data_IF_940442608900
#
_entry.id   IF_940442608900
#
_cell.length_a   1.000
_cell.length_b   1.000
_cell.length_c   1.000
_cell.angle_alpha   90.00
_cell.angle_beta   90.00
_cell.angle_gamma   90.00
#
_symmetry.space_group_name_H-M   'P 1'
#
loop_
_entity.id
_entity.type
_entity.pdbx_description
1 polymer ?
#
# COMPACT_ATOMS: atom_id res chain seq x y z
N UNK A 1 -16.50 11.34 -17.62
CA UNK A 1 -15.57 10.76 -18.24
C UNK A 1 -14.31 10.54 -17.26
N UNK A 2 -13.97 8.75 -17.76
CA UNK A 2 -13.18 8.04 -17.05
C UNK A 2 -11.47 8.55 -18.24
N UNK A 3 -10.67 9.17 -17.51
CA UNK A 3 -9.68 9.81 -18.26
C UNK A 3 -8.24 8.48 -17.77
N UNK A 4 -7.66 7.99 -19.16
CA UNK A 4 -6.41 7.27 -18.46
C UNK A 4 -5.55 7.40 -18.74
N UNK A 5 -4.14 7.52 -18.07
CA UNK A 5 -2.82 7.95 -18.67
C UNK A 5 -1.61 6.75 -17.96
N UNK A 6 -0.96 7.02 -18.50
CA UNK A 6 0.26 6.41 -18.21
C UNK A 6 1.78 7.52 -17.91
N UNK A 7 1.82 7.52 -16.57
CA UNK A 7 3.43 7.91 -16.18
C UNK A 7 4.41 6.98 -15.88
N UNK A 8 5.67 7.59 -16.59
CA UNK A 8 6.71 7.08 -16.49
C UNK A 8 7.46 7.32 -15.28
N UNK A 9 7.99 6.35 -14.16
CA UNK A 9 8.42 6.89 -13.08
C UNK A 9 10.09 6.92 -12.99
N UNK A 10 10.12 7.72 -12.14
CA UNK A 10 12.17 7.89 -12.16
C UNK A 10 12.54 7.80 -10.36
N UNK A 11 13.74 6.78 -10.51
CA UNK A 11 14.21 6.61 -9.36
C UNK A 11 14.01 5.74 -8.37
N UNK A 12 12.73 4.69 -8.91
CA UNK A 12 12.04 3.88 -8.14
C UNK A 12 12.22 2.52 -9.08
N UNK A 13 11.35 1.52 -7.94
CA UNK A 13 11.54 0.23 -8.39
C UNK A 13 10.45 0.12 -9.80
N UNK A 14 8.95 0.78 -9.45
CA UNK A 14 8.43 0.87 -11.00
C UNK A 14 9.02 1.41 -11.81
N UNK A 15 8.68 1.05 -13.50
CA UNK A 15 9.32 1.19 -14.34
C UNK A 15 7.79 2.48 -14.93
N UNK A 16 6.51 2.38 -14.57
CA UNK A 16 5.82 2.98 -15.03
C UNK A 16 4.45 2.70 -14.33
N UNK A 17 3.68 3.69 -13.72
CA UNK A 17 2.28 4.15 -13.69
C UNK A 17 0.98 3.96 -14.35
N UNK A 18 0.24 3.06 -14.49
CA UNK A 18 -1.30 3.32 -15.05
C UNK A 18 -2.68 3.95 -14.53
N UNK A 19 -2.78 4.76 -14.57
CA UNK A 19 -3.72 5.82 -13.89
C UNK A 19 -5.34 5.99 -14.37
N UNK A 20 -6.04 5.77 -13.76
CA UNK A 20 -7.30 5.95 -14.27
C UNK A 20 -8.32 6.88 -13.32
N UNK A 21 -8.22 8.10 -13.70
CA UNK A 21 -8.99 8.96 -13.11
C UNK A 21 -10.29 9.29 -13.51
N UNK A 22 -11.63 9.60 -12.32
CA UNK A 22 -13.25 9.97 -13.22
C UNK A 22 -13.02 11.81 -12.32
N UNK A 23 -12.75 12.46 -12.83
CA UNK A 23 -13.11 13.49 -12.56
C UNK A 23 -11.77 13.91 -11.56
N UNK A 24 -12.17 14.09 -10.35
CA UNK A 24 -11.04 14.09 -9.17
C UNK A 24 -10.99 12.42 -8.51
N UNK A 25 -11.53 11.46 -8.56
CA UNK A 25 -11.57 10.10 -8.41
C UNK A 25 -10.74 9.66 -8.75
N UNK A 26 -9.57 8.43 -8.12
CA UNK A 26 -8.85 7.47 -8.43
C UNK A 26 -9.97 6.48 -8.68
N UNK A 27 -9.74 5.84 -10.00
CA UNK A 27 -11.12 5.61 -10.29
C UNK A 27 -9.96 3.46 -10.12
N UNK A 28 -8.79 3.79 -10.56
CA UNK A 28 -7.60 2.50 -11.12
C UNK A 28 -6.26 3.01 -10.62
N UNK A 29 -5.68 2.26 -10.78
CA UNK A 29 -4.33 2.96 -10.73
C UNK A 29 -3.23 1.00 -10.48
N UNK A 30 -2.84 0.74 -11.80
CA UNK A 30 -1.69 -0.38 -11.97
C UNK A 30 -0.24 0.46 -11.98
N UNK A 31 0.94 -0.70 -11.11
CA UNK A 31 2.11 -0.50 -11.50
C UNK A 31 2.95 -1.22 -12.17
N UNK A 32 3.44 -0.63 -12.85
CA UNK A 32 4.59 -1.64 -13.85
C UNK A 32 5.67 -2.07 -13.31
N UNK A 33 6.30 -3.45 -12.57
CA UNK A 33 7.32 -3.33 -12.09
C UNK A 33 7.32 -3.09 -10.24
N UNK A 34 8.31 -2.98 -9.98
CA UNK A 34 8.06 -3.11 -8.36
C UNK A 34 8.03 -4.21 -7.37
N UNK A 35 7.64 -3.83 -6.05
CA UNK A 35 7.16 -5.47 -5.04
C UNK A 35 6.35 -5.63 -5.53
N UNK A 36 5.05 -6.42 -5.74
CA UNK A 36 4.26 -6.72 -6.62
C UNK A 36 2.83 -6.79 -5.25
N UNK A 37 3.12 -7.18 -4.72
CA UNK A 37 2.40 -7.40 -3.17
C UNK A 37 1.88 -5.64 -2.78
N UNK A 38 3.16 -5.07 -2.53
CA UNK A 38 2.85 -3.47 -2.30
C UNK A 38 1.70 -2.68 -2.94
N UNK A 39 2.49 -3.11 -4.33
CA UNK A 39 2.27 -1.85 -5.65
C UNK A 39 0.67 -2.14 -5.89
N UNK A 40 0.48 -3.61 -5.31
CA UNK A 40 -1.18 -4.22 -5.93
C UNK A 40 -1.88 -3.72 -4.67
N UNK A 41 -1.56 -3.73 -3.68
CA UNK A 41 -2.21 -3.10 -2.39
C UNK A 41 -2.35 -1.41 -1.69
N UNK A 42 -1.09 -0.61 -2.85
CA UNK A 42 -1.25 0.72 -2.57
C UNK A 42 -2.08 0.69 -4.21
N UNK A 43 -2.63 0.24 -5.23
CA UNK A 43 -3.52 0.17 -6.13
C UNK A 43 -5.11 -0.08 -5.38
N UNK A 44 -5.31 -0.63 -4.83
CA UNK A 44 -6.47 -1.09 -4.09
C UNK A 44 -7.07 -0.71 -2.95
N UNK A 45 -6.30 0.26 -2.11
CA UNK A 45 -6.02 1.23 -1.04
C UNK A 45 -6.71 2.89 -1.88
N UNK A 46 -6.19 3.12 -2.99
CA UNK A 46 -6.10 4.20 -3.24
C UNK A 46 -7.41 4.68 -3.93
N UNK A 47 -7.97 3.48 -4.45
CA UNK A 47 -9.16 3.30 -5.46
C UNK A 47 -10.42 3.82 -4.76
N UNK A 48 -11.06 4.80 -5.87
CA UNK A 48 -12.46 5.49 -4.73
C UNK A 48 -11.77 6.73 -3.58
N UNK A 49 -10.16 6.83 -3.63
CA UNK A 49 -9.84 8.04 -2.91
C UNK A 49 -9.31 9.54 -3.90
N UNK A 50 -10.10 10.68 -3.70
CA UNK A 50 -9.84 11.91 -4.30
C UNK A 50 -8.20 11.97 -4.10
N UNK A 51 -7.65 12.30 -5.42
CA UNK A 51 -6.68 12.30 -5.66
C UNK A 51 -5.51 13.39 -5.17
N UNK A 52 -6.43 14.24 -4.58
CA UNK A 52 -5.78 15.23 -3.40
C UNK A 52 -5.60 14.65 -2.41
N UNK A 53 -6.42 13.92 -1.74
CA UNK A 53 -6.11 12.99 -0.84
C UNK A 53 -4.98 11.88 -0.61
N UNK A 54 -4.90 11.65 -1.83
CA UNK A 54 -4.00 10.53 -1.94
C UNK A 54 -2.49 11.54 -2.37
N UNK A 55 -2.60 12.11 -3.03
CA UNK A 55 -0.84 12.82 -2.97
C UNK A 55 -0.66 13.48 -1.18
N UNK A 56 -1.45 14.06 -0.06
CA UNK A 56 -1.13 14.44 0.80
C UNK A 56 -0.65 13.52 1.58
N UNK A 57 -1.25 11.73 1.36
CA UNK A 57 -1.05 10.52 1.73
C UNK A 57 0.46 9.94 1.66
N UNK A 58 1.09 10.40 -0.09
CA UNK A 58 1.75 9.28 -0.16
C UNK A 58 3.23 10.19 -0.65
N UNK A 59 2.78 11.84 -0.77
CA UNK A 59 3.71 12.57 -1.45
C UNK A 59 5.40 12.48 -0.09
N UNK A 60 6.19 12.71 -0.09
CA UNK A 60 7.45 12.53 0.47
C UNK A 60 8.01 11.53 1.51
N UNK A 61 6.87 10.19 0.98
CA UNK A 61 7.28 8.77 1.01
C UNK A 61 8.94 8.60 0.59
N UNK A 62 9.96 8.67 1.00
CA UNK A 62 11.17 8.09 0.68
C UNK A 62 11.38 6.44 0.68
N UNK A 63 12.11 6.12 0.18
CA UNK A 63 12.60 4.51 -0.69
C UNK A 63 14.01 3.93 -0.40
N UNK A 64 14.83 3.94 0.43
CA UNK A 64 15.87 3.98 0.75
C UNK A 64 17.14 5.00 0.75
N UNK A 65 16.63 5.92 0.74
CA UNK A 65 17.71 7.47 0.42
C UNK A 65 17.56 7.75 -0.72
N UNK A 66 16.42 7.10 -1.92
CA UNK A 66 16.78 7.48 -3.15
C UNK A 66 15.83 9.08 -3.16
N UNK A 67 15.47 9.67 -2.60
CA UNK A 67 14.87 10.60 -2.44
C UNK A 67 13.30 10.92 -2.77
N UNK A 68 12.54 9.48 -2.96
CA UNK A 68 11.57 9.24 -3.68
C UNK A 68 10.76 7.73 -3.42
N UNK A 69 10.03 7.11 -3.79
CA UNK A 69 9.42 6.26 -3.79
C UNK A 69 8.65 6.22 -4.66
N UNK A 70 7.69 4.40 -4.69
CA UNK A 70 6.47 4.00 -5.73
C UNK A 70 5.38 4.54 -5.45
N UNK A 71 5.05 4.60 -4.23
CA UNK A 71 4.11 5.64 -3.79
C UNK A 71 4.20 7.45 -4.43
N UNK A 72 5.21 7.78 -3.73
CA UNK A 72 5.70 9.39 -3.81
C UNK A 72 5.20 9.81 -5.67
N UNK A 73 5.86 8.69 -6.34
CA UNK A 73 5.60 8.87 -7.46
C UNK A 73 4.59 8.81 -8.16
N UNK A 74 3.26 7.65 -7.73
CA UNK A 74 1.88 8.03 -7.65
C UNK A 74 1.71 9.59 -7.61
N UNK A 75 1.83 10.11 -6.11
CA UNK A 75 1.87 11.43 -6.14
C UNK A 75 2.03 12.58 -6.97
N UNK A 76 3.41 12.39 -7.26
CA UNK A 76 3.83 13.30 -8.51
C UNK A 76 2.87 12.98 -9.83
N UNK A 77 2.62 11.84 -10.18
CA UNK A 77 2.02 11.81 -11.81
C UNK A 77 0.34 11.88 -11.33
N UNK A 78 -0.07 11.72 -9.82
CA UNK A 78 -1.35 12.68 -9.48
C UNK A 78 -1.36 13.90 -10.17
N UNK A 79 -0.29 14.55 -9.46
CA UNK A 79 -0.24 16.33 -9.62
C UNK A 79 -0.04 16.55 -10.88
N UNK A 80 0.76 16.11 -11.33
CA UNK A 80 1.35 16.80 -13.01
C UNK A 80 -0.28 16.21 -13.83
N UNK A 81 -1.07 15.58 -13.15
CA UNK A 81 -2.11 14.98 -14.04
C UNK A 81 -2.94 15.66 -14.36
N UNK A 82 -3.90 15.25 -15.83
CA UNK A 82 -5.04 16.27 -15.84
C UNK A 82 -6.24 16.11 -15.31
N UNK A 83 -5.86 16.67 -14.24
CA UNK A 83 -7.32 17.13 -13.13
C UNK A 83 -8.35 18.51 -13.13
N UNK A 84 -9.68 18.15 -12.76
CA UNK A 84 -10.53 19.60 -12.81
C UNK A 84 -10.15 20.25 -11.43
N UNK A 85 -9.79 21.46 -11.32
CA UNK A 85 -9.13 22.35 -10.72
C UNK A 85 -10.21 22.62 -9.53
N UNK A 86 -10.18 21.41 -8.65
CA UNK A 86 -11.58 21.76 -7.64
C UNK A 86 -10.67 22.51 -6.34
N UNK A 87 -10.72 24.08 -6.53
CA UNK A 87 -9.95 24.99 -5.50
C UNK A 87 -11.06 24.58 -4.64
N UNK A 88 -11.04 23.37 -3.46
CA UNK A 88 -11.39 23.71 -2.07
C UNK A 88 -10.81 22.80 -1.38
N UNK A 89 -10.31 23.72 -0.36
CA UNK A 89 -10.46 22.99 1.35
C UNK A 89 -9.45 21.70 1.76
N UNK A 90 -8.20 22.08 2.08
CA UNK A 90 -7.63 21.60 3.44
C UNK A 90 -8.69 20.21 3.69
N UNK A 91 -8.00 18.92 3.77
CA UNK A 91 -8.27 17.65 3.86
C UNK A 91 -8.34 17.77 5.57
N UNK A 92 -9.81 17.82 6.17
CA UNK A 92 -10.13 17.72 7.29
C UNK A 92 -9.29 16.57 8.28
N UNK A 93 -8.01 16.81 8.60
CA UNK A 93 -6.98 15.45 8.82
C UNK A 93 -7.97 14.12 9.51
N UNK A 94 -8.38 12.99 8.93
CA UNK A 94 -8.20 12.00 9.53
C UNK A 94 -6.69 11.85 10.37
N UNK A 95 -7.22 11.37 11.74
CA UNK A 95 -5.78 11.28 12.59
C UNK A 95 -4.24 10.88 11.86
N UNK A 96 -3.69 11.85 11.67
CA UNK A 96 -2.08 11.38 11.47
C UNK A 96 -1.27 10.75 12.32
N UNK A 97 -1.52 9.16 12.30
CA UNK A 97 -0.48 8.39 13.06
C UNK A 97 0.85 8.85 12.66
N UNK A 98 0.95 10.04 13.58
CA UNK A 98 2.66 9.98 13.62
C UNK A 98 3.02 9.14 14.35
N UNK A 99 3.51 8.73 13.37
CA UNK A 99 4.31 7.33 14.06
C UNK A 99 6.19 8.10 14.66
N UNK A 100 5.62 8.47 16.24
CA UNK A 100 6.82 8.81 17.17
C UNK A 100 7.77 8.03 16.45
N UNK A 101 9.27 7.98 16.29
CA UNK A 101 10.27 7.00 15.86
C UNK A 101 10.96 6.76 17.40
N UNK A 102 10.99 5.50 18.01
CA UNK A 102 11.09 5.39 19.10
C UNK A 102 10.36 5.42 20.60
N UNK A 103 10.19 4.80 21.21
CA UNK A 103 10.92 3.22 21.92
C UNK A 103 9.94 2.08 22.41
N UNK A 104 10.05 1.02 21.99
CA UNK A 104 10.52 -0.21 23.06
C UNK A 104 9.13 -0.93 23.53
N UNK A 105 9.52 -1.91 23.73
CA UNK A 105 8.66 -2.93 24.18
C UNK A 105 6.89 -3.06 24.36
N UNK A 106 6.79 -3.83 23.17
CA UNK A 106 5.63 -5.06 23.28
C UNK A 106 6.59 -6.55 23.08
N UNK A 107 6.61 -7.23 24.23
CA UNK A 107 6.51 -8.26 24.32
C UNK A 107 4.89 -8.86 24.61
N UNK A 108 4.30 -8.45 23.27
CA UNK A 108 2.71 -9.38 23.53
C UNK A 108 3.24 -10.85 23.57
N UNK A 109 3.08 -11.50 24.81
CA UNK A 109 3.29 -12.48 24.93
C UNK A 109 2.23 -13.12 24.85
N UNK A 110 1.64 -13.30 23.21
CA UNK A 110 1.17 -14.46 22.65
C UNK A 110 1.68 -15.90 22.95
N UNK A 111 1.36 -16.83 23.86
CA UNK A 111 1.71 -17.65 24.22
C UNK A 111 1.46 -18.48 22.93
N UNK A 112 2.53 -18.81 22.12
CA UNK A 112 2.33 -20.05 20.41
C UNK A 112 2.62 -21.13 21.49
N UNK A 113 1.61 -22.15 22.49
CA UNK A 113 1.86 -23.71 22.44
C UNK A 113 1.89 -24.22 21.41
N UNK A 114 3.40 -24.58 20.85
CA UNK A 114 3.87 -25.59 20.21
C UNK A 114 4.09 -26.64 20.80
N UNK A 115 3.06 -27.27 20.14
CA UNK A 115 3.13 -29.02 20.44
C UNK A 115 4.00 -29.61 19.79
N UNK A 116 5.05 -29.36 20.04
CA UNK A 116 6.14 -29.98 19.25
C UNK A 116 6.18 -31.76 18.48
N UNK A 117 6.12 -31.72 17.37
CA UNK A 117 5.82 -33.00 17.09
C UNK A 117 7.53 -33.59 17.03
N UNK A 118 7.62 -34.74 17.71
CA UNK A 118 8.63 -35.54 18.23
C UNK A 118 9.56 -35.70 17.29
N UNK A 119 10.55 -35.56 17.40
CA UNK A 119 12.44 -35.61 16.66
C UNK A 119 12.38 -36.45 15.53
N UNK A 120 12.11 -35.57 14.11
CA UNK A 120 12.44 -35.85 13.20
C UNK A 120 12.80 -35.03 12.21
N UNK A 121 13.62 -35.05 11.42
CA UNK A 121 14.51 -34.38 10.53
C UNK A 121 13.51 -34.17 9.59
N UNK A 122 13.38 -33.07 8.43
CA UNK A 122 13.18 -32.94 6.89
C UNK A 122 11.51 -32.15 7.02
N UNK A 123 11.91 -31.24 5.72
CA UNK A 123 10.32 -30.94 4.85
C UNK A 123 9.51 -31.55 5.28
N UNK A 124 8.07 -30.59 5.36
CA UNK A 124 7.07 -30.59 4.65
C UNK A 124 6.09 -29.53 4.64
N UNK A 125 5.87 -28.81 3.92
CA UNK A 125 4.89 -28.09 3.48
C UNK A 125 3.37 -28.43 3.36
N UNK A 126 2.53 -29.17 4.20
CA UNK A 126 1.31 -29.50 4.28
C UNK A 126 0.30 -28.89 4.89
N UNK A 127 -0.19 -28.20 4.28
CA UNK A 127 -1.83 -28.01 4.52
C UNK A 127 -2.44 -28.48 5.18
N UNK A 128 -2.55 -27.86 6.74
CA UNK A 128 -3.52 -28.56 8.20
C UNK A 128 -4.71 -29.19 7.86
N UNK A 129 -4.54 -30.85 8.10
CA UNK A 129 -6.08 -31.20 8.05
C UNK A 129 -7.16 -31.00 8.08
N UNK A 130 -7.97 -31.48 8.39
CA UNK A 130 -9.38 -30.92 8.57
C UNK A 130 -9.81 -31.17 9.99
N UNK A 131 -10.82 -29.82 9.99
CA UNK A 131 -10.94 -29.43 11.86
C UNK A 131 -11.89 -30.16 12.32
N UNK A 132 -12.28 -31.00 12.80
CA UNK A 132 -13.57 -31.97 13.37
C UNK A 132 -13.55 -30.83 14.56
N UNK A 133 -14.69 -30.50 15.07
CA UNK A 133 -15.61 -30.13 16.14
C UNK A 133 -16.51 -30.89 16.09
N UNK A 134 -16.07 -31.58 17.82
CA UNK A 134 -17.24 -32.05 18.44
C UNK A 134 -17.68 -31.35 19.71
N UNK A 135 -19.14 -31.52 20.14
CA UNK A 135 -19.49 -31.12 20.71
C UNK A 135 -20.62 -31.61 21.55
N UNK A 136 -20.83 -31.29 22.86
CA UNK A 136 -21.86 -31.46 23.53
C UNK A 136 -22.88 -30.61 23.77
#
# INVERSE_FOLDING_TARGET
MAKKFTYKTQGTCSKSIEIELEGDIVKSVRFEGGCHGNTQGIGLLTRGMQAADVIARLEGIDCKGRGTSCPDQLAKALASGPRTITATTKPENGPVLQNPGKQRKNKSSYTVSRTAPGNGAADVCRSPGPIVVTGD
#
